data_IF_493167310020
#
_entry.id   IF_493167310020
#
_cell.length_a   1.000
_cell.length_b   1.000
_cell.length_c   1.000
_cell.angle_alpha   90.00
_cell.angle_beta   90.00
_cell.angle_gamma   90.00
#
_symmetry.space_group_name_H-M   'P 1'
#
loop_
_entity.id
_entity.type
_entity.pdbx_description
1 polymer ?
#
# COMPACT_ATOMS: atom_id res chain seq x y z
N UNK A 1 -4.33 -3.58 -19.44
CA UNK A 1 -4.28 -2.21 -18.76
C UNK A 1 -4.09 -2.49 -17.17
N UNK A 2 -5.36 -2.93 -16.62
CA UNK A 2 -4.90 -3.10 -14.96
C UNK A 2 -4.26 -4.19 -14.71
N UNK A 3 -4.15 -5.61 -15.43
CA UNK A 3 -3.39 -6.76 -15.48
C UNK A 3 -2.49 -6.27 -15.40
N UNK A 4 -1.71 -5.25 -16.22
CA UNK A 4 0.11 -4.63 -16.93
C UNK A 4 0.28 -4.01 -15.50
N UNK A 5 -0.51 -3.30 -15.02
CA UNK A 5 -0.06 -2.14 -13.83
C UNK A 5 0.32 -3.26 -12.68
N UNK A 6 -0.37 -4.39 -12.11
CA UNK A 6 -0.31 -5.35 -11.46
C UNK A 6 0.93 -5.84 -11.46
N UNK A 7 1.20 -6.45 -12.77
CA UNK A 7 2.80 -7.45 -13.11
C UNK A 7 3.44 -6.22 -13.14
N UNK A 8 3.83 -4.95 -13.25
CA UNK A 8 4.98 -3.99 -12.70
C UNK A 8 4.77 -4.17 -11.53
N UNK A 9 4.12 -3.85 -10.79
CA UNK A 9 3.94 -3.51 -9.37
C UNK A 9 4.53 -4.76 -8.88
N UNK A 10 4.13 -6.08 -9.35
CA UNK A 10 5.02 -7.13 -8.48
C UNK A 10 6.37 -7.38 -9.38
N UNK A 11 6.67 -6.90 -10.00
CA UNK A 11 8.00 -6.86 -10.94
C UNK A 11 8.89 -5.85 -9.79
N UNK A 12 8.68 -4.74 -9.70
CA UNK A 12 8.85 -4.31 -9.00
C UNK A 12 9.11 -3.95 -7.36
N UNK A 13 8.31 -5.17 -7.05
CA UNK A 13 8.35 -5.38 -5.75
C UNK A 13 7.25 -4.66 -4.66
N UNK A 14 6.31 -3.50 -5.38
CA UNK A 14 5.89 -2.60 -4.73
C UNK A 14 4.39 -3.25 -4.57
N UNK A 15 3.50 -3.11 -3.59
CA UNK A 15 2.21 -2.77 -3.14
C UNK A 15 1.88 -1.63 -2.90
N UNK A 16 0.86 -1.59 -3.55
CA UNK A 16 0.21 -0.25 -3.31
C UNK A 16 -1.06 -0.19 -2.94
N UNK A 17 -1.87 0.72 -1.90
CA UNK A 17 -2.38 0.75 -0.85
C UNK A 17 -3.17 2.33 -1.02
N UNK A 18 -4.40 2.34 -1.29
CA UNK A 18 -5.35 3.39 -1.64
C UNK A 18 -6.56 3.67 -1.13
N UNK A 19 -6.68 4.75 -0.26
CA UNK A 19 -7.64 5.34 0.40
C UNK A 19 -8.36 5.95 -0.21
N UNK A 20 -9.44 5.62 -0.90
CA UNK A 20 -10.53 6.54 -1.56
C UNK A 20 -11.38 7.31 -0.71
N UNK A 21 -12.04 6.64 0.13
CA UNK A 21 -12.83 7.04 1.29
C UNK A 21 -12.33 7.08 2.57
N UNK A 22 -12.99 7.46 3.65
CA UNK A 22 -12.36 7.33 5.16
C UNK A 22 -11.97 5.82 5.55
N UNK A 23 -12.92 4.88 5.14
CA UNK A 23 -12.60 3.26 5.34
C UNK A 23 -12.80 2.42 4.69
N UNK A 24 -12.55 2.85 2.87
CA UNK A 24 -12.78 2.22 1.90
C UNK A 24 -11.42 2.37 0.90
N UNK A 25 -11.51 1.69 -0.07
CA UNK A 25 -10.49 1.60 -0.89
C UNK A 25 -9.70 0.72 -1.91
N UNK A 26 -9.01 0.81 -2.22
CA UNK A 26 -8.18 -0.36 -3.32
C UNK A 26 -7.07 -0.56 -2.81
N UNK A 27 -6.65 -2.36 -2.51
CA UNK A 27 -5.39 -2.72 -2.36
C UNK A 27 -4.62 -3.48 -3.32
N UNK A 28 -3.27 -3.45 -4.36
CA UNK A 28 -2.92 -3.84 -5.28
C UNK A 28 -1.77 -4.71 -4.37
N UNK A 29 -1.53 -5.94 -4.17
CA UNK A 29 -0.01 -6.54 -3.47
C UNK A 29 0.34 -7.47 -4.86
N UNK A 30 1.44 -5.96 -4.45
CA UNK A 30 2.72 -6.12 -5.52
C UNK A 30 4.26 -6.59 -4.98
N UNK A 31 4.54 -7.94 -3.86
CA UNK A 31 4.97 -8.50 -3.67
C UNK A 31 6.07 -9.25 -4.70
N UNK A 32 7.14 -9.33 -4.95
CA UNK A 32 7.53 -10.17 -5.70
C UNK A 32 7.50 -11.64 -5.19
N UNK A 33 7.30 -12.66 -5.75
CA UNK A 33 7.61 -13.79 -4.91
C UNK A 33 9.58 -14.32 -5.25
N UNK A 34 10.14 -13.44 -5.88
CA UNK A 34 11.83 -13.76 -6.02
C UNK A 34 12.19 -12.67 -4.64
N UNK A 35 11.68 -11.97 -4.05
CA UNK A 35 12.13 -11.20 -3.07
C UNK A 35 12.79 -9.77 -3.45
N UNK A 36 12.95 -9.76 -4.91
CA UNK A 36 14.04 -8.48 -5.03
C UNK A 36 13.19 -8.22 -6.48
N UNK A 37 13.85 -6.80 -7.23
CA UNK A 37 13.62 -6.16 -8.05
C UNK A 37 14.39 -5.35 -8.76
N UNK A 38 15.54 -5.24 -8.55
CA UNK A 38 16.81 -4.46 -8.90
C UNK A 38 17.55 -5.32 -9.33
N UNK A 39 17.41 -5.67 -10.32
CA UNK A 39 18.48 -6.72 -10.90
C UNK A 39 18.64 -6.65 -12.32
N UNK A 40 19.69 -7.48 -13.02
CA UNK A 40 19.99 -6.92 -14.62
C UNK A 40 18.91 -8.01 -15.45
N UNK A 41 19.09 -7.67 -16.57
CA UNK A 41 17.57 -8.36 -17.60
C UNK A 41 17.61 -10.22 -17.57
N UNK A 42 19.28 -10.61 -17.65
CA UNK A 42 19.78 -12.07 -17.35
C UNK A 42 18.37 -13.08 -16.44
N UNK A 43 18.77 -11.83 -14.79
CA UNK A 43 18.02 -12.40 -13.97
C UNK A 43 16.60 -12.04 -14.05
N UNK A 44 16.02 -10.89 -14.45
CA UNK A 44 14.73 -11.17 -15.12
C UNK A 44 13.85 -12.12 -15.70
N UNK A 45 14.74 -12.64 -16.69
CA UNK A 45 14.23 -12.96 -17.74
C UNK A 45 14.26 -14.98 -16.66
N UNK A 46 15.22 -15.17 -16.08
CA UNK A 46 14.97 -16.41 -15.73
C UNK A 46 14.18 -16.51 -14.28
N UNK A 47 14.06 -15.22 -14.23
CA UNK A 47 12.74 -15.06 -12.66
C UNK A 47 10.94 -15.74 -13.54
N UNK A 48 11.74 -14.80 -14.86
CA UNK A 48 9.92 -15.08 -15.58
C UNK A 48 9.82 -16.57 -16.01
N UNK A 49 10.65 -17.04 -16.43
CA UNK A 49 10.63 -18.56 -17.48
C UNK A 49 10.12 -19.38 -16.01
N UNK A 50 10.70 -19.35 -14.60
CA UNK A 50 10.53 -20.20 -13.35
C UNK A 50 8.70 -19.97 -12.88
N UNK A 51 8.26 -18.81 -13.64
CA UNK A 51 7.42 -18.49 -13.07
C UNK A 51 6.27 -19.13 -14.48
N UNK A 52 6.62 -18.89 -15.60
CA UNK A 52 5.95 -19.86 -16.64
C UNK A 52 6.36 -21.51 -16.11
N UNK A 53 7.02 -21.54 -16.19
CA UNK A 53 7.21 -23.36 -15.48
C UNK A 53 6.49 -23.82 -13.90
N UNK A 54 6.19 -22.61 -13.18
CA UNK A 54 5.45 -22.75 -12.12
C UNK A 54 6.39 -23.40 -10.70
N UNK A 55 7.36 -22.87 -11.39
CA UNK A 55 8.69 -23.13 -10.47
C UNK A 55 9.13 -22.16 -8.93
N UNK A 56 8.08 -21.49 -8.56
CA UNK A 56 8.36 -20.52 -7.59
C UNK A 56 6.92 -20.25 -6.82
N UNK A 57 6.92 -20.19 -6.14
CA UNK A 57 5.52 -19.45 -5.24
C UNK A 57 4.37 -18.77 -5.55
N UNK A 58 2.85 -18.63 -5.57
CA UNK A 58 2.27 -17.46 -6.37
C UNK A 58 2.13 -16.28 -5.66
N UNK A 59 1.84 -15.33 -6.73
CA UNK A 59 1.62 -14.18 -6.42
C UNK A 59 0.53 -13.16 -5.27
N UNK A 60 -0.32 -13.87 -4.76
CA UNK A 60 -1.48 -13.76 -4.57
C UNK A 60 -0.72 -13.22 -2.86
N UNK A 61 -2.01 -12.62 -2.32
CA UNK A 61 -1.94 -11.96 -1.02
C UNK A 61 -1.73 -13.22 0.30
N UNK A 62 -2.57 -14.34 -0.42
CA UNK A 62 -3.30 -15.13 0.59
C UNK A 62 -1.94 -16.43 -0.05
N UNK A 63 -0.99 -17.06 0.95
CA UNK A 63 -0.80 -18.01 0.46
C UNK A 63 -1.61 -19.22 -0.40
N UNK A 64 -0.71 -19.97 -1.61
CA UNK A 64 -1.53 -20.72 -2.44
C UNK A 64 -2.00 -19.97 -3.70
N UNK A 65 -2.21 -18.69 -3.30
CA UNK A 65 -3.17 -18.35 -4.32
C UNK A 65 -3.12 -17.00 -5.31
N UNK A 66 -3.08 -16.67 -6.19
CA UNK A 66 -2.94 -15.43 -7.26
C UNK A 66 -3.27 -14.06 -7.34
N UNK A 67 -4.69 -14.22 -6.29
CA UNK A 67 -5.04 -12.38 -6.05
C UNK A 67 -4.27 -11.95 -5.93
N UNK A 68 -4.20 -10.99 -6.54
CA UNK A 68 -3.40 -9.89 -5.98
C UNK A 68 -4.16 -8.11 -6.20
N UNK A 69 -5.40 -8.17 -6.63
CA UNK A 69 -6.18 -6.90 -5.97
C UNK A 69 -7.63 -6.83 -5.40
N UNK A 70 -7.33 -5.82 -4.49
CA UNK A 70 -8.64 -5.96 -3.65
C UNK A 70 -9.40 -4.88 -3.53
N UNK A 71 -10.96 -5.04 -3.07
CA UNK A 71 -11.22 -3.63 -2.95
C UNK A 71 -11.31 -4.02 -1.28
N UNK A 72 -11.20 -2.91 -0.54
CA UNK A 72 -10.73 -3.21 1.00
C UNK A 72 -11.63 -2.52 1.77
N UNK A 73 -11.87 -2.79 2.57
CA UNK A 73 -12.83 -2.36 3.62
C UNK A 73 -11.92 -1.84 5.41
N UNK A 74 -11.63 -0.84 5.38
CA UNK A 74 -10.81 -0.84 6.60
C UNK A 74 -11.53 -0.48 8.21
N UNK A 75 -10.63 -0.95 9.25
CA UNK A 75 -11.16 -0.28 10.05
C UNK A 75 -11.22 1.02 10.54
N UNK A 76 -11.91 1.49 11.46
CA UNK A 76 -11.26 3.28 11.67
C UNK A 76 -10.59 3.87 12.56
N UNK A 77 -9.76 2.50 13.18
CA UNK A 77 -8.74 2.49 14.26
C UNK A 77 -7.38 2.44 12.78
N UNK A 78 -7.14 2.01 11.46
CA UNK A 78 -6.17 2.23 10.67
C UNK A 78 -5.99 3.20 9.80
N UNK A 79 -7.10 3.65 9.91
CA UNK A 79 -7.37 5.39 9.48
C UNK A 79 -6.87 6.38 10.22
N UNK A 80 -7.12 6.12 11.41
CA UNK A 80 -6.47 7.51 13.02
C UNK A 80 -5.08 7.09 12.78
N UNK A 81 -4.70 5.82 12.87
CA UNK A 81 -2.93 5.65 12.56
C UNK A 81 -2.60 6.39 11.24
N UNK A 82 -3.03 6.01 10.26
CA UNK A 82 -2.77 6.86 9.02
C UNK A 82 -2.39 8.42 9.32
N UNK A 83 -3.26 8.71 10.09
CA UNK A 83 -3.92 10.33 9.81
C UNK A 83 -2.33 10.75 10.67
N UNK A 84 -2.68 10.33 11.77
CA UNK A 84 -0.76 10.50 12.77
C UNK A 84 0.37 10.17 12.39
N UNK A 85 0.52 9.15 11.38
CA UNK A 85 1.39 9.35 10.49
C UNK A 85 1.96 10.09 9.59
N UNK A 86 0.81 10.62 8.73
CA UNK A 86 0.87 11.74 7.63
C UNK A 86 0.55 12.73 8.20
N UNK A 87 0.24 13.29 9.30
CA UNK A 87 0.36 14.64 9.70
C UNK A 87 1.64 15.66 9.60
N UNK A 88 2.70 15.10 9.97
CA UNK A 88 3.89 15.74 9.62
C UNK A 88 3.92 16.61 8.30
N UNK A 89 4.12 15.77 7.05
CA UNK A 89 3.77 15.95 5.89
C UNK A 89 2.89 16.77 5.27
N UNK A 90 1.94 16.78 5.92
CA UNK A 90 0.49 17.48 5.68
C UNK A 90 1.09 19.26 6.09
N UNK A 91 1.40 19.21 7.11
CA UNK A 91 1.83 20.44 7.93
C UNK A 91 2.83 20.99 7.06
N UNK A 92 4.37 20.20 6.74
CA UNK A 92 5.48 20.66 5.74
C UNK A 92 4.66 21.32 4.06
N UNK A 93 3.82 20.84 3.80
CA UNK A 93 3.05 21.29 2.53
C UNK A 93 2.38 22.23 2.64
N UNK A 94 1.90 22.30 3.48
CA UNK A 94 1.06 24.02 3.90
C UNK A 94 1.95 25.11 4.17
N UNK A 95 3.07 24.81 5.19
CA UNK A 95 4.23 25.38 5.34
C UNK A 95 5.55 26.36 4.18
N UNK A 96 5.35 25.23 3.31
CA UNK A 96 6.06 25.48 2.28
C UNK A 96 5.44 26.45 1.13
N UNK A 97 4.15 26.24 0.82
CA UNK A 97 3.15 26.91 0.21
C UNK A 97 2.83 28.48 0.13
N UNK A 98 3.40 29.17 1.75
CA UNK A 98 2.92 29.78 2.53
C UNK A 98 4.58 30.69 2.23
N UNK A 99 5.55 30.11 1.89
CA UNK A 99 6.66 30.59 2.03
C UNK A 99 7.43 31.15 0.86
N UNK A 100 6.37 31.10 -0.11
CA UNK A 100 7.16 31.72 -1.58
C UNK A 100 7.42 33.10 -1.64
N UNK A 101 7.52 33.93 -0.45
CA UNK A 101 7.40 35.42 -0.34
C UNK A 101 8.60 35.78 0.46
N UNK A 102 9.54 35.13 1.55
CA UNK A 102 10.32 35.80 2.10
C UNK A 102 11.78 35.35 2.47
N UNK A 103 12.48 35.96 1.54
CA UNK A 103 13.81 35.67 1.51
C UNK A 103 15.48 35.46 2.83
N UNK A 104 15.63 34.83 2.96
CA UNK A 104 17.27 34.47 3.08
C UNK A 104 17.50 32.95 2.89
N UNK A 105 18.51 32.63 2.17
CA UNK A 105 18.54 31.58 1.17
C UNK A 105 19.55 30.18 2.56
N UNK A 106 20.23 30.49 3.43
CA UNK A 106 20.55 29.57 4.22
C UNK A 106 19.63 28.81 5.23
N UNK A 107 19.31 29.96 5.82
CA UNK A 107 18.02 29.26 6.65
C UNK A 107 16.80 28.12 6.30
N UNK A 108 16.62 28.48 4.88
CA UNK A 108 15.91 28.39 3.77
C UNK A 108 16.38 26.43 3.83
N UNK A 109 17.72 26.76 3.13
CA UNK A 109 17.79 24.81 2.88
C UNK A 109 18.03 24.37 4.22
N UNK A 110 18.36 24.87 5.64
CA UNK A 110 18.55 23.88 6.06
C UNK A 110 16.84 23.49 7.11
N UNK A 111 15.98 24.17 6.75
CA UNK A 111 14.82 23.92 7.03
C UNK A 111 13.89 23.26 6.33
N UNK A 112 14.28 23.43 4.87
CA UNK A 112 14.20 22.25 3.64
C UNK A 112 14.46 20.91 4.00
N UNK A 113 15.97 21.09 3.86
CA UNK A 113 16.25 19.26 4.55
C UNK A 113 15.62 18.75 6.16
N UNK A 114 15.48 19.76 7.06
CA UNK A 114 14.71 19.08 7.95
C UNK A 114 13.47 18.67 7.84
N UNK A 115 12.50 19.45 6.61
CA UNK A 115 11.58 18.86 6.53
C UNK A 115 10.92 17.93 5.62
N UNK A 116 12.35 17.46 4.46
CA UNK A 116 12.85 16.26 3.62
C UNK A 116 12.84 15.06 4.47
N UNK A 117 13.81 15.42 5.91
CA UNK A 117 13.96 14.39 6.69
C UNK A 117 12.63 14.19 7.43
N UNK A 118 12.17 14.69 7.83
CA UNK A 118 10.38 14.21 8.52
C UNK A 118 9.53 13.65 7.77
N UNK A 119 9.40 14.47 6.28
CA UNK A 119 8.70 13.55 5.01
C UNK A 119 9.00 11.75 5.02
N UNK A 120 10.25 11.69 4.61
CA UNK A 120 11.05 10.52 4.41
C UNK A 120 10.70 9.54 5.93
N UNK A 121 10.61 10.19 7.11
CA UNK A 121 10.65 9.46 8.18
C UNK A 121 9.19 8.96 8.24
N UNK A 122 8.29 9.59 8.12
CA UNK A 122 6.73 9.64 7.62
C UNK A 122 6.40 8.19 7.03
N UNK A 123 6.95 8.12 5.78
CA UNK A 123 6.82 7.46 5.19
C UNK A 123 7.36 6.24 5.20
N UNK A 124 8.76 5.72 5.80
CA UNK A 124 9.24 5.05 6.21
C UNK A 124 8.41 3.88 7.40
N UNK A 125 7.42 5.09 8.46
CA UNK A 125 6.87 4.24 9.37
C UNK A 125 5.62 3.67 8.78
N UNK A 126 5.17 4.50 7.73
CA UNK A 126 3.80 4.02 7.32
C UNK A 126 3.91 2.83 6.53
N UNK A 127 5.11 2.52 5.83
CA UNK A 127 5.48 1.60 5.14
C UNK A 127 5.82 0.22 6.09
N UNK A 128 6.24 0.75 7.14
CA UNK A 128 6.80 -0.45 8.26
C UNK A 128 4.96 -1.09 8.64
N UNK A 129 4.33 0.27 9.02
CA UNK A 129 2.86 0.16 9.53
C UNK A 129 1.98 -0.89 8.24
N UNK A 130 1.47 -0.48 7.13
CA UNK A 130 1.09 -1.06 6.57
C UNK A 130 1.47 -2.53 5.83
N UNK A 131 3.00 -2.94 6.16
CA UNK A 131 3.65 -4.38 5.88
C UNK A 131 3.07 -5.21 7.25
N UNK A 132 2.94 -4.75 8.47
CA UNK A 132 2.69 -5.31 9.79
C UNK A 132 1.45 -5.66 9.28
N UNK A 133 0.23 -4.50 8.90
CA UNK A 133 -0.69 -4.66 8.78
C UNK A 133 -1.22 -6.12 8.19
N UNK A 134 -0.54 -6.08 6.99
CA UNK A 134 -0.89 -7.17 5.63
C UNK A 134 0.00 -8.20 6.18
N UNK A 135 0.70 -8.67 6.78
CA UNK A 135 1.82 -9.90 7.50
C UNK A 135 0.93 -10.59 8.86
N UNK A 136 -0.74 -9.97 9.14
CA UNK A 136 -1.66 -9.73 10.25
C UNK A 136 -0.58 -10.17 11.87
N UNK A 137 0.76 -8.67 11.86
CA UNK A 137 1.36 -9.27 12.65
C UNK A 137 0.73 -7.42 13.73
N UNK A 138 -0.29 -7.59 13.84
CA UNK A 138 -0.87 -5.84 14.47
C UNK A 138 -2.00 -6.86 15.15
N UNK A 139 -1.54 -7.01 16.74
CA UNK A 139 -2.76 -7.54 17.53
C UNK A 139 -4.40 -7.46 17.36
N UNK A 140 -4.36 -6.13 17.56
CA UNK A 140 -5.64 -5.15 17.56
C UNK A 140 -6.19 -4.49 16.24
N UNK A 141 -5.34 -5.21 15.56
CA UNK A 141 -5.95 -4.60 14.17
C UNK A 141 -5.42 -5.08 12.79
N UNK A 142 -6.95 -6.14 12.69
CA UNK A 142 -6.47 -7.05 11.44
C UNK A 142 -7.65 -7.13 10.20
N UNK A 143 -7.36 -8.36 9.22
CA UNK A 143 -8.42 -7.89 8.38
C UNK A 143 -8.99 -9.62 7.73
N UNK A 144 -9.48 -10.03 6.72
CA UNK A 144 -9.73 -11.12 6.35
C UNK A 144 -9.96 -10.71 5.22
N UNK A 145 -9.41 -11.88 3.85
CA UNK A 145 -10.09 -12.44 2.39
C UNK A 145 -11.42 -12.70 1.96
N UNK A 146 -12.17 -12.44 1.37
CA UNK A 146 -13.12 -13.07 1.42
C UNK A 146 -13.45 -12.32 -0.36
N UNK A 147 -14.63 -13.31 -0.63
CA UNK A 147 -15.48 -12.72 -2.16
C UNK A 147 -16.33 -12.36 -1.67
N UNK A 148 -16.76 -11.16 -2.66
CA UNK A 148 -18.28 -10.28 -2.43
C UNK A 148 -19.42 -11.26 -2.90
N UNK A 149 -20.34 -11.54 -1.94
CA UNK A 149 -21.70 -11.76 -2.56
C UNK A 149 -22.34 -11.46 -3.14
N UNK A 150 -23.26 -12.26 -3.97
CA UNK A 150 -23.87 -11.93 -5.30
C UNK A 150 -24.34 -10.80 -5.36
N UNK A 151 -25.25 -10.02 -4.28
CA UNK A 151 -25.82 -9.19 -3.92
C UNK A 151 -25.22 -8.13 -3.89
N UNK A 152 -23.98 -8.21 -3.01
CA UNK A 152 -22.80 -6.92 -2.70
C UNK A 152 -22.26 -6.72 -4.24
N UNK A 153 -21.87 -7.89 -5.15
CA UNK A 153 -21.72 -7.40 -6.50
C UNK A 153 -22.48 -7.04 -7.65
N UNK A 154 -24.20 -7.23 -7.43
CA UNK A 154 -24.93 -6.89 -8.02
C UNK A 154 -25.22 -5.32 -8.02
N UNK A 155 -25.06 -4.84 -6.49
CA UNK A 155 -25.26 -3.60 -6.17
C UNK A 155 -24.00 -2.58 -6.38
N UNK A 156 -22.98 -3.01 -6.24
CA UNK A 156 -21.94 -2.52 -6.13
C UNK A 156 -21.70 -1.99 -4.53
N UNK A 157 -22.20 -2.35 -3.62
CA UNK A 157 -22.29 -1.92 -2.03
C UNK A 157 -21.62 -3.36 -1.27
N UNK A 158 -20.94 -2.81 -0.06
CA UNK A 158 -20.46 -3.86 1.13
C UNK A 158 -21.56 -3.50 1.80
N UNK A 159 -22.15 -4.76 2.36
CA UNK A 159 -23.32 -4.99 3.74
C UNK A 159 -22.30 -5.20 4.91
N UNK A 160 -21.18 -4.94 5.38
CA UNK A 160 -20.76 -5.46 6.54
C UNK A 160 -19.89 -4.43 7.16
N UNK A 161 -20.84 -4.21 8.61
CA UNK A 161 -20.30 -3.14 8.98
C UNK A 161 -18.47 -3.47 9.61
N UNK A 162 -17.69 -3.05 9.70
CA UNK A 162 -16.22 -3.01 10.21
C UNK A 162 -16.11 -2.26 11.56
N UNK A 163 -16.85 -3.11 12.63
CA UNK A 163 -16.34 -3.05 13.91
C UNK A 163 -14.88 -3.07 14.52
N UNK A 164 -14.33 -4.45 13.66
CA UNK A 164 -13.21 -5.28 14.78
C UNK A 164 -12.10 -5.47 13.85
N UNK A 165 -12.41 -6.18 13.02
CA UNK A 165 -11.81 -6.62 11.45
C UNK A 165 -12.08 -5.57 10.17
N UNK A 166 -11.16 -5.66 9.46
CA UNK A 166 -11.00 -5.21 7.89
C UNK A 166 -11.33 -6.41 7.24
N UNK A 167 -11.60 -6.01 5.97
CA UNK A 167 -12.24 -6.80 4.64
C UNK A 167 -11.33 -6.50 3.60
N UNK A 168 -10.66 -7.51 2.63
CA UNK A 168 -10.21 -7.01 1.36
C UNK A 168 -10.84 -8.15 0.46
N UNK A 169 -11.75 -7.67 -0.07
CA UNK A 169 -12.40 -8.50 -0.96
C UNK A 169 -11.63 -9.09 -2.43
N UNK A 170 -11.76 -9.93 -2.68
CA UNK A 170 -11.07 -10.30 -3.67
C UNK A 170 -12.28 -10.56 -5.09
N UNK A 171 -12.14 -10.25 -6.20
CA UNK A 171 -12.65 -9.72 -6.99
C UNK A 171 -12.51 -10.52 -8.53
#
# INVERSE_FOLDING_TARGET
MIQEFVDICSMANISVFILALENYGFYIHGRSVHGFADTDMQTILGQLQREEEDLCGHRGLVPGTDQQTFQMAVPLQLRSYYQKVMAPVSSIMLSTKRMSVAGAGALRSKMLSGNVDRSIQAYHNMNKFLAAFLEHALRDLDYDVREKTFVESLLDIEFTEIFNKGILYAG
#
